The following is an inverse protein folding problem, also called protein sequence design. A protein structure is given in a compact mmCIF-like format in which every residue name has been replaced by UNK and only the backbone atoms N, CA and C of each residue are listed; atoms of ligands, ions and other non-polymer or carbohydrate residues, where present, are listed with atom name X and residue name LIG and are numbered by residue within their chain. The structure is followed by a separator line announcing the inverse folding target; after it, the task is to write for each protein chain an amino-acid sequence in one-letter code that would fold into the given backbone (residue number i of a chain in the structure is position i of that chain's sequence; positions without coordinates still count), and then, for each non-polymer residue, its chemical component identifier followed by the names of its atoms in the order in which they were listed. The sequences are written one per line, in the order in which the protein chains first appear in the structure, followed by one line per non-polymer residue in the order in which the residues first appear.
data_IF_025458200565
#
_entry.id   IF_025458200565
#
_cell.length_a   1.000
_cell.length_b   1.000
_cell.length_c   1.000
_cell.angle_alpha   90.00
_cell.angle_beta   90.00
_cell.angle_gamma   90.00
#
_symmetry.space_group_name_H-M   'P 1'
#
loop_
_entity.id
_entity.type
_entity.pdbx_description
1 polymer ?
#
# COMPACT_ATOMS: atom_id res chain seq x y z
N UNK A 1 18.33 -18.45 -12.87
CA UNK A 1 18.68 -17.29 -13.46
C UNK A 1 18.48 -16.86 -11.86
N UNK A 2 20.12 -16.27 -12.03
CA UNK A 2 20.26 -15.36 -10.83
C UNK A 2 19.85 -14.32 -10.83
N UNK A 3 18.15 -14.01 -9.89
CA UNK A 3 17.79 -12.58 -9.55
C UNK A 3 18.83 -11.61 -8.75
N UNK A 4 19.81 -11.33 -9.62
CA UNK A 4 20.57 -10.37 -9.13
C UNK A 4 19.99 -9.46 -7.97
N UNK A 5 20.68 -9.43 -6.69
CA UNK A 5 20.13 -8.52 -5.35
C UNK A 5 19.87 -7.35 -6.30
N UNK A 6 18.97 -6.66 -5.69
CA UNK A 6 17.95 -5.07 -5.45
C UNK A 6 18.34 -4.40 -4.44
N UNK A 7 19.56 -4.69 -3.59
CA UNK A 7 18.89 -3.80 -2.05
C UNK A 7 19.11 -2.32 -2.62
N UNK A 8 18.06 -1.32 -1.85
CA UNK A 8 18.23 -0.28 -1.40
C UNK A 8 19.37 0.72 -1.34
N UNK A 9 19.49 1.56 -2.33
CA UNK A 9 20.22 2.64 -1.58
C UNK A 9 20.33 3.54 -0.44
N UNK A 10 18.90 4.26 -0.26
CA UNK A 10 18.40 4.36 0.94
C UNK A 10 18.67 3.70 2.10
N UNK A 11 18.63 2.47 2.99
CA UNK A 11 19.23 1.71 3.82
C UNK A 11 20.32 1.65 3.48
N UNK A 12 20.78 1.29 2.96
CA UNK A 12 22.87 2.14 2.84
C UNK A 12 23.05 2.82 3.07
N UNK A 13 22.83 4.24 3.09
CA UNK A 13 22.53 5.40 3.33
C UNK A 13 22.63 5.74 4.65
N UNK A 14 21.40 5.49 5.02
CA UNK A 14 20.94 5.96 6.35
C UNK A 14 20.68 4.50 6.95
N UNK A 15 21.70 3.91 7.70
CA UNK A 15 21.28 2.40 7.99
C UNK A 15 20.43 2.32 9.83
N UNK A 16 20.14 3.39 9.85
CA UNK A 16 19.15 3.61 11.28
C UNK A 16 17.81 4.12 10.83
N UNK A 17 17.37 4.19 9.64
CA UNK A 17 16.22 4.51 9.11
C UNK A 17 15.11 3.08 9.04
N UNK A 18 14.05 2.77 9.32
CA UNK A 18 13.07 2.17 10.41
C UNK A 18 12.05 1.97 9.13
N UNK A 19 11.88 1.16 8.59
CA UNK A 19 10.52 0.59 7.63
C UNK A 19 10.07 -0.52 7.86
N UNK A 20 8.78 -1.05 8.87
CA UNK A 20 8.24 -2.41 9.45
C UNK A 20 7.18 -2.38 8.42
N UNK A 21 7.15 -3.98 7.99
CA UNK A 21 5.97 -4.10 7.28
C UNK A 21 5.27 -5.14 7.94
N UNK A 22 4.38 -5.55 7.91
CA UNK A 22 3.77 -6.86 9.23
C UNK A 22 2.11 -6.76 8.67
N UNK A 23 1.37 -8.37 9.00
CA UNK A 23 0.39 -8.64 9.03
C UNK A 23 -0.37 -7.78 9.45
N UNK A 24 -1.45 -7.13 8.71
CA UNK A 24 -2.67 -6.27 9.38
C UNK A 24 -3.85 -7.92 9.98
N UNK A 25 -3.76 -8.01 11.19
CA UNK A 25 -4.46 -8.69 12.02
C UNK A 25 -6.07 -7.61 11.84
N UNK A 26 -6.95 -8.14 10.83
CA UNK A 26 -8.47 -7.68 10.56
C UNK A 26 -8.32 -7.15 9.15
N UNK A 27 -9.86 -6.57 8.82
CA UNK A 27 -10.28 -6.49 7.31
C UNK A 27 -9.98 -5.26 7.13
N UNK A 28 -9.50 -4.85 6.11
CA UNK A 28 -9.06 -3.34 5.59
C UNK A 28 -10.09 -3.65 4.32
N UNK A 29 -10.80 -2.27 3.77
CA UNK A 29 -11.89 -1.81 3.29
C UNK A 29 -11.45 -0.80 2.90
N UNK A 30 -11.28 -0.67 0.80
CA UNK A 30 -11.51 0.64 0.28
C UNK A 30 -12.64 1.29 -0.08
N UNK A 31 -13.15 2.58 -0.28
CA UNK A 31 -14.12 2.98 -0.56
C UNK A 31 -14.04 4.43 -1.77
N UNK A 32 -13.89 4.86 -2.68
CA UNK A 32 -13.87 5.61 -3.48
C UNK A 32 -15.56 6.07 -3.82
N UNK A 33 -15.73 7.33 -3.30
CA UNK A 33 -17.67 7.78 -3.12
C UNK A 33 -18.31 6.47 -2.33
N UNK A 34 -19.43 5.73 -3.45
CA UNK A 34 -20.08 5.07 -2.56
C UNK A 34 -19.69 2.95 -3.60
N UNK A 35 -18.47 3.54 -3.90
CA UNK A 35 -18.12 1.98 -4.67
C UNK A 35 -16.64 1.63 -4.03
N UNK A 36 -17.02 0.52 -3.45
CA UNK A 36 -15.71 -0.39 -2.75
C UNK A 36 -14.50 -0.59 -3.91
N UNK A 37 -13.55 -0.38 -3.83
CA UNK A 37 -12.45 -0.42 -5.07
C UNK A 37 -11.25 -1.76 -4.41
N UNK A 38 -11.33 -2.17 -3.15
CA UNK A 38 -10.75 -2.84 -2.45
C UNK A 38 -11.17 -3.28 -1.23
N UNK A 39 -11.31 -5.07 -1.09
CA UNK A 39 -11.43 -4.86 0.67
C UNK A 39 -10.85 -6.67 0.63
N UNK A 40 -9.76 -6.80 2.09
CA UNK A 40 -9.15 -7.63 1.73
C UNK A 40 -8.95 -8.18 3.66
N UNK A 41 -8.62 -9.48 3.78
CA UNK A 41 -8.63 -9.62 5.35
C UNK A 41 -6.54 -10.08 5.36
N UNK A 42 -6.08 -9.83 4.45
CA UNK A 42 -4.62 -9.90 4.17
C UNK A 42 -3.80 -9.36 4.04
N UNK A 43 -4.60 -7.99 4.49
CA UNK A 43 -3.64 -6.62 4.20
C UNK A 43 -2.66 -6.93 4.47
N UNK A 44 -1.41 -5.93 4.82
CA UNK A 44 -0.31 -5.45 4.94
C UNK A 44 0.16 -4.15 5.76
N UNK A 45 0.03 -3.88 7.12
CA UNK A 45 0.49 -2.21 7.77
C UNK A 45 2.13 -2.08 7.57
N UNK A 46 2.14 -0.92 6.51
CA UNK A 46 3.25 0.04 6.53
C UNK A 46 3.85 0.69 7.71
N UNK A 47 4.57 0.98 8.12
CA UNK A 47 5.03 1.83 9.27
C UNK A 47 6.43 2.52 9.07
N UNK A 48 6.69 3.71 8.53
CA UNK A 48 7.75 4.50 8.13
C UNK A 48 8.30 5.84 9.14
N UNK A 49 9.17 5.98 10.04
CA UNK A 49 9.55 6.80 10.97
C UNK A 49 8.01 7.47 11.63
N UNK A 50 7.77 8.63 11.63
CA UNK A 50 6.69 9.27 12.12
C UNK A 50 5.33 9.73 11.09
N UNK A 51 5.19 9.00 9.78
CA UNK A 51 3.97 8.89 8.79
C UNK A 51 3.45 7.91 9.76
N UNK A 52 1.76 8.52 9.31
CA UNK A 52 0.56 7.60 9.19
C UNK A 52 1.06 6.41 9.23
N UNK A 53 0.26 5.29 9.34
CA UNK A 53 0.72 3.80 8.71
C UNK A 53 -0.51 3.75 7.91
N UNK A 54 0.18 2.85 6.64
CA UNK A 54 -0.01 2.57 5.37
C UNK A 54 -0.77 1.02 5.33
N UNK A 55 -1.66 1.02 4.77
CA UNK A 55 -2.14 -0.11 4.30
C UNK A 55 -2.06 -0.46 2.67
N UNK A 56 -1.30 -1.70 2.52
CA UNK A 56 -0.98 -2.43 1.37
C UNK A 56 -2.06 -3.32 0.91
N UNK A 57 -2.54 -3.17 0.41
CA UNK A 57 -3.77 -4.37 0.14
C UNK A 57 -3.03 -5.42 -1.01
N UNK A 58 -3.07 -7.00 -1.27
CA UNK A 58 -2.81 -7.27 -2.07
C UNK A 58 -3.76 -7.54 -3.67
N UNK A 59 -2.92 -7.03 -4.46
CA UNK A 59 -3.11 -7.09 -6.03
C UNK A 59 -4.74 -7.84 -5.95
N UNK A 60 -4.70 -9.29 -5.81
CA UNK A 60 -5.82 -10.26 -5.45
C UNK A 60 -7.17 -9.41 -5.10
N UNK A 61 -7.21 -8.80 -4.58
CA UNK A 61 -8.54 -8.24 -3.59
C UNK A 61 -8.83 -6.81 -3.50
N UNK A 62 -7.68 -6.26 -4.91
CA UNK A 62 -8.23 -5.01 -5.50
C UNK A 62 -9.32 -5.12 -6.93
N UNK A 63 -10.26 -4.28 -6.90
CA UNK A 63 -11.23 -4.66 -7.97
C UNK A 63 -10.79 -3.02 -9.33
N UNK A 64 -9.45 -3.83 -10.22
CA UNK A 64 -8.97 -3.11 -10.98
C UNK A 64 -10.14 -2.66 -11.99
N UNK A 65 -11.04 -3.50 -12.28
CA UNK A 65 -12.26 -2.31 -13.29
C UNK A 65 -12.70 -1.65 -13.23
N UNK A 66 -12.41 -1.02 -11.57
CA UNK A 66 -12.45 0.72 -11.52
C UNK A 66 -11.19 1.02 -11.74
N UNK A 67 -9.88 0.65 -11.94
CA UNK A 67 -8.70 1.63 -11.79
C UNK A 67 -7.90 1.62 -13.69
N UNK A 68 -7.29 2.46 -13.52
CA UNK A 68 -6.44 2.36 -14.65
C UNK A 68 -5.10 2.86 -14.43
N UNK A 69 -4.40 2.38 -15.01
CA UNK A 69 -2.24 2.61 -15.02
C UNK A 69 -2.03 4.26 -15.77
N UNK A 70 -1.96 4.76 -14.82
CA UNK A 70 -1.30 6.16 -14.89
C UNK A 70 -0.15 6.13 -15.60
N UNK A 71 0.26 7.47 -16.13
CA UNK A 71 1.53 7.75 -16.43
C UNK A 71 2.44 8.24 -15.27
N UNK A 72 2.01 8.10 -14.13
CA UNK A 72 2.94 9.02 -13.24
C UNK A 72 3.36 8.07 -12.96
N UNK A 73 5.08 8.29 -12.05
CA UNK A 73 5.51 7.42 -11.45
C UNK A 73 6.56 8.35 -10.58
N UNK A 74 7.11 7.94 -9.37
CA UNK A 74 7.65 8.60 -8.39
C UNK A 74 8.96 7.01 -8.02
N UNK A 75 10.10 8.02 -7.77
CA UNK A 75 11.21 7.21 -7.15
C UNK A 75 11.54 7.29 -5.22
N UNK A 76 11.58 6.31 -4.78
CA UNK A 76 11.99 6.42 -3.60
C UNK A 76 12.83 5.55 -3.43
N UNK A 77 14.02 6.24 -2.47
CA UNK A 77 15.65 5.40 -2.36
C UNK A 77 15.08 4.73 -1.31
N UNK A 78 14.55 4.27 -0.31
CA UNK A 78 14.12 2.87 0.12
C UNK A 78 13.01 2.09 -0.40
N UNK A 79 12.14 2.25 -1.32
CA UNK A 79 11.09 1.14 -1.46
C UNK A 79 11.31 0.86 -3.21
N UNK A 80 12.40 1.97 -4.23
CA UNK A 80 11.98 1.58 -5.32
C UNK A 80 10.94 2.23 -6.35
N UNK A 81 10.94 2.39 -7.66
CA UNK A 81 9.47 2.96 -8.08
C UNK A 81 8.61 2.67 -8.10
N UNK A 82 7.64 3.76 -7.78
CA UNK A 82 5.73 3.69 -7.46
C UNK A 82 5.52 3.85 -9.06
N UNK A 83 4.94 2.91 -9.57
CA UNK A 83 3.34 2.81 -10.29
C UNK A 83 2.23 3.46 -9.31
N UNK A 84 1.39 4.14 -10.11
CA UNK A 84 -0.04 4.87 -9.89
C UNK A 84 -0.89 4.31 -11.16
N UNK A 85 -2.12 4.27 -10.32
CA UNK A 85 -3.31 4.24 -10.81
C UNK A 85 -4.41 5.38 -10.64
N UNK A 86 -5.23 5.65 -11.95
CA UNK A 86 -6.41 6.20 -11.86
C UNK A 86 -7.65 5.55 -11.40
N UNK A 87 -8.63 6.71 -11.14
CA UNK A 87 -10.19 5.72 -10.94
C UNK A 87 -11.18 6.37 -11.54
N UNK A 88 -11.76 5.04 -12.13
CA UNK A 88 -12.44 5.97 -13.13
C UNK A 88 -14.07 4.27 -11.85
N UNK A 89 -15.31 5.43 -11.66
CA UNK A 89 -16.47 4.33 -11.16
C UNK A 89 -17.46 5.85 -10.45
N UNK A 90 -18.80 4.97 -10.65
CA UNK A 90 -20.17 6.39 -10.01
C UNK A 90 -19.51 8.02 -11.15
N UNK A 91 -19.06 7.29 -12.48
CA UNK A 91 -19.56 9.14 -12.93
C UNK A 91 -18.41 9.68 -12.63
N UNK A 92 -17.51 9.56 -11.63
CA UNK A 92 -16.23 10.58 -11.65
C UNK A 92 -14.82 9.36 -11.96
N UNK A 93 -13.89 10.53 -12.19
CA UNK A 93 -12.43 10.10 -12.41
C UNK A 93 -11.64 10.96 -11.46
N UNK A 94 -10.81 10.60 -10.91
CA UNK A 94 -9.54 10.75 -9.89
C UNK A 94 -7.95 10.71 -10.33
N UNK A 95 -7.49 11.15 -10.50
CA UNK A 95 -5.97 10.66 -10.83
C UNK A 95 -5.17 10.15 -9.50
N UNK A 96 -4.10 9.07 -9.89
CA UNK A 96 -3.25 8.75 -9.17
C UNK A 96 -3.75 8.48 -7.54
N UNK A 97 -5.02 7.49 -7.50
CA UNK A 97 -5.56 7.31 -6.32
C UNK A 97 -4.94 6.28 -5.46
N UNK A 98 -4.18 5.10 -6.01
CA UNK A 98 -3.68 4.40 -5.88
C UNK A 98 -2.19 4.38 -6.43
N UNK A 99 -0.81 3.76 -5.25
CA UNK A 99 0.42 3.78 -5.76
C UNK A 99 0.51 1.89 -5.73
N UNK A 100 1.58 1.32 -5.91
CA UNK A 100 2.04 0.29 -6.04
C UNK A 100 3.93 0.37 -6.38
N UNK A 101 4.58 -0.60 -5.22
CA UNK A 101 5.89 -1.12 -5.52
C UNK A 101 5.76 -2.46 -6.73
N UNK A 102 5.47 -2.25 -7.93
CA UNK A 102 5.71 -3.67 -8.99
C UNK A 102 7.36 -4.24 -8.38
N UNK A 103 8.31 -3.57 -8.46
CA UNK A 103 9.73 -3.88 -8.48
C UNK A 103 10.11 -3.21 -7.15
N UNK A 104 9.83 -4.04 -6.14
CA UNK A 104 10.13 -2.98 -4.98
C UNK A 104 11.83 -4.00 -4.60
N UNK A 105 12.80 -2.86 -3.86
CA UNK A 105 13.98 -3.39 -3.63
C UNK A 105 14.02 -4.66 -2.32
N UNK A 106 14.83 -5.30 -2.46
CA UNK A 106 14.82 -6.52 -1.75
C UNK A 106 14.16 -6.71 -0.29
N UNK A 107 14.76 -5.56 0.95
CA UNK A 107 14.42 -5.31 1.81
C UNK A 107 13.01 -5.12 2.50
N UNK A 108 12.12 -4.63 1.14
CA UNK A 108 11.26 -4.17 1.09
C UNK A 108 10.21 -5.47 -0.07
N UNK A 109 10.60 -6.69 -0.14
CA UNK A 109 10.34 -7.82 -1.58
C UNK A 109 8.72 -7.80 -0.77
N UNK A 110 8.52 -7.51 0.20
CA UNK A 110 6.68 -7.97 1.05
C UNK A 110 5.56 -7.28 0.31
N UNK A 111 5.67 -6.17 0.01
CA UNK A 111 4.79 -4.94 -0.13
C UNK A 111 4.55 -5.10 -2.31
N UNK A 112 5.34 -6.25 -2.73
CA UNK A 112 5.00 -6.74 -4.10
C UNK A 112 4.04 -7.16 -4.13
N UNK A 113 3.17 -6.91 -5.04
CA UNK A 113 1.86 -6.87 -5.65
C UNK A 113 0.98 -6.64 -4.59
N UNK A 114 1.38 -5.20 -3.90
CA UNK A 114 0.47 -4.59 -2.85
C UNK A 114 -0.02 -3.52 -3.58
N UNK A 115 -0.87 -2.91 -3.66
CA UNK A 115 -1.24 -1.70 -3.71
C UNK A 115 -1.63 -0.83 -2.35
N UNK A 116 -1.62 0.66 -2.45
CA UNK A 116 -1.34 1.63 -1.25
C UNK A 116 -2.53 2.73 -1.59
N UNK A 117 -3.42 2.95 -1.03
CA UNK A 117 -3.98 4.36 -1.69
C UNK A 117 -4.42 5.44 -1.03
N UNK A 118 -4.58 6.35 -1.00
CA UNK A 118 -4.03 7.98 -0.69
C UNK A 118 -5.33 8.63 -0.22
N UNK A 119 -5.19 8.25 1.41
CA UNK A 119 -7.02 8.66 2.32
C UNK A 119 -7.21 10.08 2.81
N UNK A 120 -7.10 10.94 1.31
CA UNK A 120 -7.20 12.30 1.17
C UNK A 120 -8.45 11.75 -0.15
N UNK A 121 -8.05 10.83 -1.02
CA UNK A 121 -8.97 10.46 -1.92
C UNK A 121 -9.86 9.60 -1.92
N UNK A 122 -9.82 8.50 -0.92
CA UNK A 122 -10.41 7.40 -0.71
C UNK A 122 -10.67 7.14 0.57
N UNK A 123 -12.13 6.39 1.06
CA UNK A 123 -12.00 6.59 2.43
C UNK A 123 -11.87 4.53 2.82
N UNK A 124 -10.64 4.73 4.11
CA UNK A 124 -10.35 3.49 4.31
C UNK A 124 -10.36 3.33 5.68
N UNK A 125 -11.22 1.87 5.62
CA UNK A 125 -12.03 1.34 7.08
C UNK A 125 -11.58 0.14 7.07
N UNK A 126 -10.47 0.40 8.33
CA UNK A 126 -9.64 -0.81 9.12
C UNK A 126 -10.45 -1.05 10.32
N UNK A 127 -11.09 -2.62 10.26
CA UNK A 127 -11.59 -3.24 10.89
C UNK A 127 -10.75 -4.61 11.63
N UNK A 128 -9.92 -3.96 12.94
CA UNK A 128 -8.85 -4.97 13.54
C UNK A 128 -10.23 -6.36 14.24
N UNK A 129 -9.92 -7.42 13.98
CA UNK A 129 -9.97 -8.57 14.47
C UNK A 129 -10.19 -8.47 15.80
N UNK A 130 -11.57 -9.04 16.42
CA UNK A 130 -11.72 -8.73 17.63
C UNK A 130 -11.22 -9.57 18.82
N UNK A 131 -9.61 -9.42 18.99
CA UNK A 131 -9.14 -9.89 19.33
C UNK A 131 -8.05 -8.77 20.79
N UNK A 132 -7.76 -7.68 20.13
CA UNK A 132 -7.19 -6.53 20.62
C UNK A 132 -7.85 -5.87 21.56
N UNK A 133 -8.40 -6.26 22.86
CA UNK A 133 -9.18 -5.47 23.92
C UNK A 133 -7.95 -6.08 24.78
N UNK A 134 -7.10 -4.90 25.57
CA UNK A 134 -6.16 -4.90 26.72
C UNK A 134 -4.89 -4.54 26.25
N UNK A 135 -4.16 -3.37 26.72
CA UNK A 135 -4.37 -2.54 28.08
C UNK A 135 -3.65 -1.06 27.53
N UNK A 136 -4.28 0.07 28.09
CA UNK A 136 -3.92 0.32 29.31
C UNK A 136 -4.96 1.76 29.63
N UNK A 137 -6.12 1.97 30.88
CA UNK A 137 -6.47 2.66 31.45
C UNK A 137 -5.57 3.68 32.10
#
# INVERSE_FOLDING_TARGET
MDQAANPSLGFRRNPSYRITVEPFDGAVTVTFSDAVIASSDEALVLREADYPPVFYIPFKDIYFEFLKPSSTTTHCPYKGDASYWDVSAVGESVKDIMWAYESPYDEMAQIKNHGAFYPDKVRIEANPSSGAVGADL
#
